data_IF_481280587378
#
_entry.id   IF_481280587378
#
_cell.length_a   1.000
_cell.length_b   1.000
_cell.length_c   1.000
_cell.angle_alpha   90.00
_cell.angle_beta   90.00
_cell.angle_gamma   90.00
#
_symmetry.space_group_name_H-M   'P 1'
#
loop_
_entity.id
_entity.type
_entity.pdbx_description
1 polymer ?
#
# COMPACT_ATOMS: atom_id res chain seq x y z
N UNK A 1 -10.76 40.81 17.12
CA UNK A 1 -9.13 39.54 17.37
C UNK A 1 -8.11 40.55 16.96
N UNK A 2 -7.31 40.60 17.58
CA UNK A 2 -5.90 41.73 16.80
C UNK A 2 -5.03 41.16 15.91
N UNK A 3 -4.45 42.23 14.79
CA UNK A 3 -3.94 41.24 13.84
C UNK A 3 -2.43 41.59 14.46
N UNK A 4 -1.91 40.07 14.45
CA UNK A 4 -0.39 40.70 15.49
C UNK A 4 0.60 41.13 14.12
N UNK A 5 0.89 42.13 14.52
CA UNK A 5 2.15 42.65 13.97
C UNK A 5 3.20 41.77 13.52
N UNK A 6 4.35 41.50 12.54
CA UNK A 6 5.01 40.76 11.88
C UNK A 6 6.14 41.55 12.84
N UNK A 7 6.92 40.85 13.52
CA UNK A 7 8.36 41.07 13.75
C UNK A 7 8.90 42.29 13.11
N UNK A 8 10.02 42.78 13.39
CA UNK A 8 11.32 43.86 12.38
C UNK A 8 12.21 42.91 12.57
N UNK A 9 12.33 43.34 11.31
CA UNK A 9 13.84 42.26 10.51
C UNK A 9 14.68 42.33 11.62
N UNK A 10 15.37 41.30 12.29
CA UNK A 10 16.84 41.29 12.71
C UNK A 10 17.58 41.59 11.85
N UNK A 11 18.57 42.80 12.12
CA UNK A 11 19.58 43.24 11.38
C UNK A 11 20.28 42.09 11.32
N UNK A 12 21.24 41.29 10.34
CA UNK A 12 22.05 40.29 9.90
C UNK A 12 23.54 41.39 10.05
N UNK A 13 24.24 40.63 10.79
CA UNK A 13 25.67 40.93 10.86
C UNK A 13 26.29 40.49 9.90
N UNK A 14 26.95 42.02 9.30
CA UNK A 14 27.79 41.92 8.14
C UNK A 14 29.02 40.75 8.14
N UNK A 15 29.21 40.25 6.75
CA UNK A 15 29.94 39.19 6.68
C UNK A 15 31.00 39.30 5.91
N UNK A 16 32.26 38.52 5.65
CA UNK A 16 33.77 39.02 5.09
C UNK A 16 33.48 38.26 3.72
N UNK A 17 33.99 38.85 3.08
CA UNK A 17 34.15 38.15 1.34
C UNK A 17 34.56 36.60 1.13
N UNK A 18 34.48 35.88 1.56
CA UNK A 18 35.37 34.17 1.23
C UNK A 18 34.32 33.58 2.38
N UNK A 19 33.67 33.51 3.10
CA UNK A 19 32.44 32.20 3.69
C UNK A 19 31.33 31.71 2.76
N UNK A 20 31.86 30.44 2.85
CA UNK A 20 30.50 29.50 1.87
C UNK A 20 29.66 29.81 2.68
N UNK A 21 28.62 29.72 1.68
CA UNK A 21 27.26 30.57 1.23
C UNK A 21 26.08 30.17 2.90
N UNK A 22 25.72 30.67 3.30
CA UNK A 22 24.90 30.74 4.84
C UNK A 22 23.40 29.66 4.96
N UNK A 23 22.86 29.74 3.23
CA UNK A 23 21.79 29.29 2.90
C UNK A 23 21.19 27.75 3.45
N UNK A 24 22.57 26.95 2.67
CA UNK A 24 22.59 25.47 2.87
C UNK A 24 22.57 25.15 4.33
N UNK A 25 23.20 25.81 5.43
CA UNK A 25 23.38 25.47 7.07
C UNK A 25 22.06 26.50 7.70
N UNK A 26 21.34 26.86 6.98
CA UNK A 26 19.90 27.34 7.17
C UNK A 26 18.98 26.52 6.93
N UNK A 27 19.27 26.12 5.39
CA UNK A 27 17.87 24.77 4.94
C UNK A 27 18.20 23.43 6.35
N UNK A 28 19.52 23.55 6.19
CA UNK A 28 19.53 21.94 6.97
C UNK A 28 19.33 21.59 8.82
N UNK A 29 19.01 23.19 9.45
CA UNK A 29 18.32 23.80 10.49
C UNK A 29 17.01 23.43 10.62
N UNK A 30 16.19 23.58 9.34
CA UNK A 30 14.90 23.79 9.37
C UNK A 30 13.77 22.30 10.00
N UNK A 31 13.31 22.14 10.98
CA UNK A 31 12.76 20.41 11.35
C UNK A 31 11.66 20.13 10.42
N UNK A 32 11.63 20.48 9.02
CA UNK A 32 10.45 20.26 8.06
C UNK A 32 11.25 20.21 6.42
N UNK A 33 10.62 19.64 6.06
CA UNK A 33 11.35 19.12 4.41
C UNK A 33 11.26 20.23 3.68
N UNK A 34 12.06 20.91 3.13
CA UNK A 34 12.95 21.94 2.76
C UNK A 34 13.83 22.09 1.85
N UNK A 35 13.82 22.56 0.87
CA UNK A 35 14.78 22.57 -0.79
C UNK A 35 15.06 24.09 -1.11
N UNK A 36 16.43 23.78 -1.33
CA UNK A 36 16.85 25.29 -1.85
C UNK A 36 16.53 25.43 -3.30
N UNK A 37 16.07 26.14 -4.46
CA UNK A 37 16.30 25.98 -5.69
C UNK A 37 17.00 27.42 -5.70
N UNK A 38 17.98 27.12 -7.26
CA UNK A 38 19.01 27.90 -7.42
C UNK A 38 18.05 28.28 -9.14
N UNK A 39 18.84 29.14 -9.56
CA UNK A 39 18.60 30.00 -10.99
C UNK A 39 18.04 28.81 -11.91
N UNK A 40 16.79 29.16 -12.20
CA UNK A 40 15.70 28.04 -13.01
C UNK A 40 15.62 26.83 -12.66
N UNK A 41 15.18 26.95 -10.98
CA UNK A 41 14.66 25.57 -10.47
C UNK A 41 14.90 24.48 -10.19
N UNK A 42 16.37 24.54 -10.45
CA UNK A 42 16.98 23.46 -9.89
C UNK A 42 17.40 23.28 -8.70
N UNK A 43 17.78 21.95 -7.82
CA UNK A 43 17.99 21.80 -6.90
C UNK A 43 19.17 22.34 -6.30
N UNK A 44 19.59 23.23 -5.77
CA UNK A 44 20.65 23.47 -4.92
C UNK A 44 21.09 22.98 -3.54
N UNK A 45 20.22 22.79 -3.07
CA UNK A 45 20.45 21.69 -1.85
C UNK A 45 19.07 21.39 -1.21
N UNK A 46 18.66 20.48 -0.34
CA UNK A 46 17.87 19.35 0.25
C UNK A 46 18.40 19.65 1.74
N UNK A 47 17.49 19.20 2.56
CA UNK A 47 17.59 19.22 3.91
C UNK A 47 17.78 18.24 4.10
N UNK A 48 18.47 17.22 5.69
CA UNK A 48 18.09 16.01 5.89
C UNK A 48 17.03 15.44 6.36
N UNK A 49 15.74 16.08 6.62
CA UNK A 49 14.28 15.73 6.57
C UNK A 49 13.43 15.91 5.12
N UNK A 50 14.03 16.10 4.32
CA UNK A 50 13.65 16.70 2.78
C UNK A 50 14.06 14.95 2.31
N UNK A 51 15.32 15.01 2.59
CA UNK A 51 15.65 13.46 1.70
C UNK A 51 14.86 12.13 2.75
N UNK A 52 15.00 11.77 3.87
CA UNK A 52 14.79 11.13 4.60
C UNK A 52 12.85 10.89 4.52
N UNK A 53 12.15 11.79 4.03
CA UNK A 53 10.28 11.30 4.00
C UNK A 53 10.47 11.70 2.07
N UNK A 54 10.95 12.05 1.33
CA UNK A 54 11.07 11.85 -0.59
C UNK A 54 11.84 11.06 -0.96
N UNK A 55 13.00 11.16 -0.57
CA UNK A 55 14.15 10.15 -1.27
C UNK A 55 14.25 10.94 -2.43
N UNK A 56 13.96 9.57 -3.18
CA UNK A 56 14.56 9.94 -4.45
C UNK A 56 13.30 10.72 -5.88
N UNK A 57 11.84 10.45 -4.27
CA UNK A 57 10.59 11.31 -5.32
C UNK A 57 11.27 13.11 -5.34
N UNK A 58 12.20 13.66 -4.81
CA UNK A 58 12.37 14.81 -4.58
C UNK A 58 12.48 14.92 -5.98
N UNK A 59 13.42 15.18 -6.56
CA UNK A 59 12.99 15.39 -8.45
C UNK A 59 12.45 15.02 -9.08
N UNK A 60 11.44 14.43 -8.91
CA UNK A 60 10.01 14.46 -9.60
C UNK A 60 9.23 15.76 -8.95
N UNK A 61 9.27 15.87 -7.53
CA UNK A 61 8.19 16.69 -7.09
C UNK A 61 8.53 18.05 -7.65
N UNK A 62 9.64 18.78 -7.79
CA UNK A 62 10.37 19.92 -8.13
C UNK A 62 10.36 19.93 -9.92
N UNK A 63 9.90 19.13 -10.96
CA UNK A 63 10.34 18.90 -12.00
C UNK A 63 8.35 18.64 -12.42
N UNK A 64 7.53 18.75 -11.43
CA UNK A 64 6.39 18.65 -11.86
C UNK A 64 5.77 19.81 -12.69
N UNK A 65 5.46 19.67 -13.72
CA UNK A 65 4.42 21.10 -14.54
C UNK A 65 4.20 21.86 -13.63
N UNK A 66 3.04 21.57 -12.35
CA UNK A 66 2.72 22.31 -11.65
C UNK A 66 3.66 23.35 -10.86
N UNK A 67 4.87 22.39 -10.36
CA UNK A 67 5.76 23.32 -9.60
C UNK A 67 6.46 24.49 -10.74
N UNK A 68 6.62 23.81 -11.94
CA UNK A 68 7.64 24.80 -12.91
C UNK A 68 6.76 25.89 -13.25
N UNK A 69 5.51 25.75 -13.37
CA UNK A 69 4.56 27.04 -14.11
C UNK A 69 4.57 28.26 -12.75
N UNK A 70 4.51 27.38 -11.16
CA UNK A 70 4.82 28.52 -10.17
C UNK A 70 6.41 29.53 -9.88
N UNK A 71 7.48 28.31 -10.07
CA UNK A 71 8.20 29.04 -10.42
C UNK A 71 9.34 29.88 -11.53
N UNK A 72 8.23 29.49 -12.49
CA UNK A 72 8.34 30.61 -14.01
C UNK A 72 7.48 31.99 -13.24
N UNK A 73 6.69 31.88 -11.94
CA UNK A 73 5.83 33.01 -11.85
C UNK A 73 6.28 34.09 -10.72
N UNK A 74 7.06 33.06 -9.72
CA UNK A 74 6.93 33.71 -9.02
C UNK A 74 7.74 35.54 -8.54
N UNK A 75 7.31 35.89 -7.69
CA UNK A 75 7.98 37.27 -7.10
C UNK A 75 8.30 37.06 -5.45
N UNK A 76 9.37 37.82 -5.48
CA UNK A 76 10.04 37.98 -3.82
C UNK A 76 8.82 38.45 -2.91
N UNK A 77 7.74 38.98 -3.10
CA UNK A 77 6.56 39.50 -2.25
C UNK A 77 5.88 38.67 -1.96
N UNK A 78 5.36 37.21 -2.42
CA UNK A 78 4.50 36.62 -3.16
C UNK A 78 5.09 35.05 -2.31
N UNK A 79 4.22 34.45 -1.53
CA UNK A 79 4.04 33.29 -1.00
C UNK A 79 3.24 32.89 -1.85
N UNK A 80 3.61 31.66 -2.68
CA UNK A 80 2.72 30.43 -3.45
C UNK A 80 2.88 28.95 -2.79
N UNK A 81 1.51 28.59 -2.67
CA UNK A 81 1.74 27.87 -2.46
C UNK A 81 0.68 26.61 -3.48
N UNK A 82 1.46 25.67 -4.25
CA UNK A 82 0.95 24.58 -5.03
C UNK A 82 0.64 23.29 -4.47
N UNK A 83 0.16 22.25 -5.18
CA UNK A 83 -0.30 21.19 -4.83
C UNK A 83 0.11 20.34 -6.28
N UNK A 84 0.63 19.36 -5.77
CA UNK A 84 1.09 17.98 -6.79
C UNK A 84 0.98 16.90 -6.43
N UNK A 85 0.20 16.09 -7.33
CA UNK A 85 0.10 14.65 -7.17
C UNK A 85 1.14 13.51 -7.79
N UNK A 86 1.84 12.72 -7.46
CA UNK A 86 2.91 11.95 -7.98
C UNK A 86 2.32 10.54 -7.73
N UNK A 87 2.32 9.51 -9.52
CA UNK A 87 2.00 8.80 -8.85
C UNK A 87 3.03 7.55 -8.94
N UNK A 88 4.10 8.22 -8.89
CA UNK A 88 5.58 6.99 -9.02
C UNK A 88 6.42 7.18 -7.73
N UNK A 89 7.11 6.40 -6.87
CA UNK A 89 6.46 4.70 -6.70
C UNK A 89 5.00 4.83 -6.51
N UNK A 90 4.45 5.43 -5.39
CA UNK A 90 3.25 5.37 -4.61
C UNK A 90 2.45 7.20 -4.87
N UNK A 91 1.53 6.61 -4.85
CA UNK A 91 0.53 7.75 -5.10
C UNK A 91 0.33 8.79 -3.85
N UNK A 92 1.37 10.08 -4.12
CA UNK A 92 1.78 11.13 -2.88
C UNK A 92 1.08 12.51 -3.35
N UNK A 93 0.25 12.98 -2.02
CA UNK A 93 -0.09 14.35 -2.14
C UNK A 93 0.73 15.27 -1.61
N UNK A 94 1.46 16.11 -2.34
CA UNK A 94 3.20 17.09 -1.85
C UNK A 94 1.96 18.17 -1.73
N UNK A 95 1.74 19.19 -0.80
CA UNK A 95 1.57 20.48 -0.67
C UNK A 95 3.65 21.38 -0.73
N UNK A 96 3.45 21.86 -1.41
CA UNK A 96 4.53 22.68 -2.06
C UNK A 96 4.19 24.33 -1.74
N UNK A 97 4.80 24.96 -0.72
CA UNK A 97 4.84 26.42 -0.11
C UNK A 97 6.22 26.81 -0.82
N UNK A 98 6.04 27.42 -1.69
CA UNK A 98 7.57 28.46 -2.47
C UNK A 98 7.78 30.05 -1.67
N UNK A 99 8.85 30.02 -1.65
CA UNK A 99 9.15 31.64 -1.32
C UNK A 99 10.93 32.06 -1.81
N UNK A 100 10.07 33.40 -2.81
CA UNK A 100 11.76 33.92 -3.55
C UNK A 100 11.88 34.82 -2.38
N UNK A 101 13.40 34.64 -2.30
CA UNK A 101 14.09 35.57 -1.21
C UNK A 101 14.03 37.10 -2.36
N UNK A 102 13.71 38.18 -1.38
CA UNK A 102 14.25 40.09 -1.36
C UNK A 102 15.52 39.34 -1.95
N UNK A 103 16.00 40.67 -2.76
CA UNK A 103 17.40 41.09 -3.66
C UNK A 103 18.25 41.57 -2.57
N UNK A 104 17.51 42.36 -1.33
CA UNK A 104 18.29 42.58 -0.23
C UNK A 104 18.66 41.57 1.08
N UNK A 105 18.09 40.26 0.84
CA UNK A 105 18.51 38.93 1.70
C UNK A 105 19.59 38.11 0.63
N UNK A 106 19.19 38.14 -0.27
CA UNK A 106 20.63 37.61 -1.87
C UNK A 106 21.69 37.84 -1.18
N UNK A 107 21.75 39.70 -1.49
CA UNK A 107 23.19 40.14 -0.99
C UNK A 107 23.34 39.62 0.66
N UNK A 108 23.10 39.61 1.13
CA UNK A 108 22.92 39.61 2.70
C UNK A 108 24.18 37.72 3.11
N UNK A 109 23.43 36.73 2.33
CA UNK A 109 23.84 35.72 2.43
C UNK A 109 24.62 35.08 1.25
N UNK A 110 25.72 36.07 0.11
CA UNK A 110 26.04 35.87 -1.15
C UNK A 110 25.49 35.09 -1.95
N UNK A 111 23.95 35.00 -2.33
CA UNK A 111 23.64 34.19 -3.25
C UNK A 111 22.24 35.20 -3.97
N UNK A 112 22.44 35.12 -5.06
CA UNK A 112 22.15 36.18 -6.16
C UNK A 112 20.43 35.95 -6.36
N UNK A 113 20.11 34.75 -6.48
CA UNK A 113 18.62 34.51 -6.24
C UNK A 113 18.67 32.68 -6.01
N UNK A 114 17.40 32.44 -5.29
CA UNK A 114 17.15 31.46 -4.69
C UNK A 114 15.76 31.52 -4.00
N UNK A 115 14.82 30.19 -4.13
CA UNK A 115 13.75 30.19 -3.78
C UNK A 115 13.26 28.83 -2.58
N UNK A 116 13.02 29.16 -1.55
CA UNK A 116 12.90 28.08 0.05
C UNK A 116 11.60 27.45 -1.27
N UNK A 117 11.85 26.07 -1.17
CA UNK A 117 10.45 24.92 -1.45
C UNK A 117 10.48 24.70 0.05
N UNK A 118 9.19 24.78 0.89
CA UNK A 118 9.02 24.22 1.67
C UNK A 118 7.91 22.66 1.51
N UNK A 119 8.18 21.31 1.40
CA UNK A 119 7.72 20.23 0.78
C UNK A 119 6.42 20.05 2.63
N UNK A 120 5.39 19.33 2.03
CA UNK A 120 4.53 18.93 3.39
C UNK A 120 3.96 17.17 2.17
N UNK A 121 3.75 16.41 2.98
CA UNK A 121 3.30 15.35 2.46
C UNK A 121 1.98 15.29 3.06
N UNK A 122 1.19 15.95 2.85
CA UNK A 122 -0.50 15.58 2.52
C UNK A 122 -1.03 14.64 2.12
N UNK A 123 -0.35 13.40 1.93
CA UNK A 123 -1.26 12.33 1.62
C UNK A 123 -1.95 11.68 2.92
N UNK A 124 -1.62 11.80 4.44
CA UNK A 124 -2.48 11.31 5.33
C UNK A 124 -3.61 12.20 5.68
N UNK A 125 -3.66 13.85 5.30
CA UNK A 125 -4.86 14.34 5.34
C UNK A 125 -5.84 13.99 4.59
N UNK A 126 -5.48 13.22 3.41
CA UNK A 126 -5.93 13.26 1.98
C UNK A 126 -6.69 11.99 2.07
N UNK A 127 -6.28 11.17 2.82
CA UNK A 127 -7.21 10.05 3.72
C UNK A 127 -8.40 10.03 4.26
N UNK A 128 -9.03 11.48 3.73
CA UNK A 128 -10.22 11.69 3.87
C UNK A 128 -11.21 10.66 3.39
N UNK A 129 -11.38 9.38 4.12
CA UNK A 129 -12.60 8.70 4.21
C UNK A 129 -13.54 8.48 2.88
N UNK A 130 -12.88 8.35 1.60
CA UNK A 130 -13.76 7.81 0.68
C UNK A 130 -13.36 6.26 0.45
N UNK A 131 -13.90 4.96 1.21
CA UNK A 131 -13.42 3.78 0.87
C UNK A 131 -14.30 4.55 -0.88
N UNK A 132 -13.55 4.20 -2.14
CA UNK A 132 -14.15 4.70 -3.09
C UNK A 132 -15.35 4.44 -3.48
N UNK A 133 -16.48 4.76 -3.95
CA UNK A 133 -17.93 4.94 -4.18
C UNK A 133 -17.96 3.36 -4.94
N UNK A 134 -17.46 3.13 -5.54
CA UNK A 134 -17.56 1.68 -6.05
C UNK A 134 -17.24 0.79 -4.74
N UNK A 135 -16.57 0.57 -4.10
CA UNK A 135 -15.97 -0.73 -2.67
C UNK A 135 -17.53 -0.28 -1.77
N UNK A 136 -18.09 0.85 -1.47
CA UNK A 136 -19.23 0.72 -0.60
C UNK A 136 -20.34 0.08 -1.57
N UNK A 137 -20.85 0.39 -2.82
CA UNK A 137 -21.72 -0.17 -3.89
C UNK A 137 -21.53 -1.53 -4.35
N UNK A 138 -20.26 -1.79 -4.46
CA UNK A 138 -19.66 -3.37 -4.48
C UNK A 138 -19.78 -4.01 -2.69
N UNK A 139 -19.55 -4.03 -1.74
CA UNK A 139 -19.91 -4.34 -0.64
C UNK A 139 -21.65 -4.12 0.00
N UNK A 140 -21.99 -3.24 -0.39
CA UNK A 140 -23.85 -3.46 -0.41
C UNK A 140 -24.32 -4.48 -1.12
N UNK A 141 -23.76 -4.66 -2.57
CA UNK A 141 -24.44 -5.85 -3.49
C UNK A 141 -24.11 -6.83 -2.86
N UNK A 142 -22.80 -7.37 -2.04
CA UNK A 142 -22.15 -8.77 -1.56
C UNK A 142 -22.59 -8.80 -0.86
N UNK A 143 -23.21 -8.00 0.27
CA UNK A 143 -23.90 -8.43 1.53
C UNK A 143 -25.58 -8.16 1.17
N UNK A 144 -26.18 -7.32 0.09
CA UNK A 144 -27.85 -7.87 0.02
C UNK A 144 -27.78 -9.10 -0.66
N UNK A 145 -26.90 -9.86 -1.12
CA UNK A 145 -27.69 -10.67 -1.84
C UNK A 145 -27.61 -12.42 -0.14
N UNK A 146 -26.49 -12.40 0.08
CA UNK A 146 -26.48 -13.62 1.66
C UNK A 146 -27.51 -13.07 2.45
N UNK A 147 -27.98 -11.81 2.62
CA UNK A 147 -28.84 -11.27 3.93
C UNK A 147 -30.51 -11.56 3.37
N UNK A 148 -30.36 -11.13 1.63
CA UNK A 148 -31.47 -11.73 1.29
C UNK A 148 -32.03 -13.44 1.16
N UNK A 149 -31.15 -13.79 1.14
CA UNK A 149 -30.97 -15.28 1.44
C UNK A 149 -31.04 -15.94 2.80
N UNK A 150 -30.82 -15.36 3.65
CA UNK A 150 -30.50 -15.54 5.73
C UNK A 150 -32.24 -15.37 5.95
N UNK A 151 -32.96 -13.78 5.21
CA UNK A 151 -34.22 -13.47 5.36
C UNK A 151 -35.00 -14.97 4.95
N UNK A 152 -35.16 -15.38 3.65
CA UNK A 152 -35.80 -16.29 3.50
C UNK A 152 -35.59 -17.40 3.54
N UNK A 153 -34.80 -17.68 4.61
CA UNK A 153 -34.08 -19.39 5.35
C UNK A 153 -34.74 -19.19 6.49
N UNK A 154 -34.98 -17.79 7.00
CA UNK A 154 -35.61 -17.58 8.43
C UNK A 154 -37.63 -17.79 8.15
N UNK A 155 -37.25 -17.21 7.02
CA UNK A 155 -39.07 -17.16 6.48
C UNK A 155 -39.69 -18.47 6.40
N UNK A 156 -38.79 -19.33 5.77
CA UNK A 156 -38.94 -20.87 5.36
C UNK A 156 -38.76 -21.60 6.93
N UNK A 157 -38.10 -21.69 7.75
CA UNK A 157 -38.23 -21.79 9.09
C UNK A 157 -39.47 -21.62 9.86
N UNK A 158 -39.91 -20.71 10.17
CA UNK A 158 -40.97 -19.87 10.43
C UNK A 158 -42.08 -20.44 9.92
N UNK A 159 -42.14 -20.74 9.02
CA UNK A 159 -43.36 -21.35 8.21
C UNK A 159 -43.58 -23.38 7.79
N UNK A 160 -43.05 -23.49 6.39
CA UNK A 160 -43.56 -24.47 5.68
C UNK A 160 -42.68 -25.88 6.12
N UNK A 161 -41.26 -25.21 7.18
CA UNK A 161 -39.93 -26.15 7.84
C UNK A 161 -40.12 -25.86 9.27
N UNK A 162 -41.28 -25.24 10.14
CA UNK A 162 -41.86 -25.06 11.41
C UNK A 162 -41.11 -26.42 12.02
N UNK A 163 -41.59 -27.57 11.65
CA UNK A 163 -42.20 -28.62 12.43
C UNK A 163 -40.91 -30.09 11.87
N UNK A 164 -39.93 -29.49 10.76
CA UNK A 164 -39.25 -30.53 10.11
C UNK A 164 -37.89 -30.15 10.88
N UNK A 165 -37.60 -30.79 11.89
CA UNK A 165 -35.87 -30.91 12.62
C UNK A 165 -34.67 -30.96 11.51
N UNK A 166 -35.26 -31.74 10.44
CA UNK A 166 -33.91 -32.13 9.50
C UNK A 166 -33.52 -31.01 8.28
N UNK A 167 -34.93 -30.21 7.95
CA UNK A 167 -34.62 -29.29 7.39
C UNK A 167 -34.42 -28.31 7.56
N UNK A 168 -34.76 -27.73 9.06
CA UNK A 168 -34.34 -26.73 10.40
C UNK A 168 -32.47 -27.13 10.46
N UNK A 169 -32.21 -27.92 10.40
CA UNK A 169 -30.76 -28.49 10.99
C UNK A 169 -29.88 -28.32 9.68
N UNK A 170 -30.11 -28.46 8.66
CA UNK A 170 -29.68 -27.89 6.91
C UNK A 170 -30.09 -26.15 6.91
N UNK A 171 -30.97 -26.01 6.97
CA UNK A 171 -31.20 -24.37 7.00
C UNK A 171 -30.31 -23.47 7.97
N UNK A 172 -30.62 -23.70 9.26
CA UNK A 172 -29.28 -23.41 10.20
C UNK A 172 -27.83 -23.59 9.77
N UNK A 173 -27.02 -24.61 9.44
CA UNK A 173 -26.17 -24.82 9.00
C UNK A 173 -25.82 -23.89 7.60
N UNK A 174 -27.02 -24.03 6.87
CA UNK A 174 -26.92 -22.89 5.48
C UNK A 174 -26.63 -21.04 6.17
N UNK A 175 -26.66 -21.01 7.01
CA UNK A 175 -27.23 -20.13 7.55
C UNK A 175 -26.00 -19.22 8.30
N UNK A 176 -25.44 -19.87 8.69
CA UNK A 176 -24.46 -19.49 9.50
C UNK A 176 -23.26 -19.82 8.41
N UNK A 177 -22.97 -20.56 7.54
CA UNK A 177 -22.36 -20.32 6.43
C UNK A 177 -22.17 -18.74 5.75
N UNK A 178 -23.25 -17.99 5.85
CA UNK A 178 -24.17 -17.49 5.38
C UNK A 178 -23.03 -15.86 6.05
N UNK A 179 -23.43 -15.92 7.50
CA UNK A 179 -23.11 -15.23 8.23
C UNK A 179 -21.40 -14.96 8.43
N UNK A 180 -20.97 -16.23 8.60
CA UNK A 180 -19.96 -16.28 8.17
C UNK A 180 -19.34 -15.70 7.42
N UNK A 181 -19.51 -16.22 6.16
CA UNK A 181 -19.31 -15.04 4.98
C UNK A 181 -19.13 -13.80 4.73
N UNK A 182 -20.39 -13.51 5.10
CA UNK A 182 -20.48 -11.77 5.39
C UNK A 182 -19.69 -11.11 6.29
N UNK A 183 -19.16 -11.77 7.84
CA UNK A 183 -18.36 -11.21 8.46
C UNK A 183 -17.15 -11.35 8.02
N UNK A 184 -16.33 -12.26 7.43
CA UNK A 184 -15.14 -11.97 6.58
C UNK A 184 -15.00 -11.66 5.66
N UNK A 185 -16.10 -11.06 4.90
CA UNK A 185 -16.31 -9.84 4.03
C UNK A 185 -15.83 -8.57 4.97
N UNK A 186 -16.90 -8.27 5.81
CA UNK A 186 -16.39 -7.10 6.47
C UNK A 186 -15.28 -7.19 6.83
N UNK A 187 -14.53 -7.93 7.36
CA UNK A 187 -12.98 -7.86 8.60
C UNK A 187 -11.92 -7.16 7.16
N UNK A 188 -12.49 -8.33 6.21
CA UNK A 188 -11.48 -8.05 4.98
C UNK A 188 -11.77 -6.47 4.51
N UNK A 189 -12.99 -5.74 4.13
CA UNK A 189 -13.13 -4.47 4.18
C UNK A 189 -12.40 -3.53 5.25
N UNK A 190 -12.51 -3.89 5.96
CA UNK A 190 -12.02 -3.08 7.11
C UNK A 190 -10.44 -2.96 7.29
N UNK A 191 -9.58 -4.18 7.06
CA UNK A 191 -7.97 -4.42 6.87
C UNK A 191 -8.00 -3.76 5.73
N UNK A 192 -8.65 -3.87 4.47
CA UNK A 192 -8.12 -3.03 3.76
C UNK A 192 -8.57 -1.23 4.08
N UNK A 193 -8.48 -1.08 4.13
CA UNK A 193 -9.37 0.20 4.93
C UNK A 193 -8.08 0.95 6.23
N UNK A 194 -7.67 0.19 6.69
CA UNK A 194 -6.70 0.29 7.76
C UNK A 194 -5.06 -0.03 7.35
N UNK A 195 -4.58 -0.52 6.26
CA UNK A 195 -3.68 -0.83 5.46
C UNK A 195 -3.33 0.11 4.91
N UNK A 196 -4.54 1.05 3.60
CA UNK A 196 -4.48 1.81 3.33
C UNK A 196 -3.76 3.16 3.87
N UNK A 197 -4.60 3.52 5.07
CA UNK A 197 -3.60 4.34 5.78
C UNK A 197 -2.18 4.78 6.26
N UNK A 198 -1.87 3.36 6.10
CA UNK A 198 -0.74 3.35 6.51
C UNK A 198 0.30 2.99 5.31
N UNK A 199 -0.23 3.03 4.42
CA UNK A 199 0.48 2.79 3.18
C UNK A 199 2.02 3.99 2.86
N UNK A 200 2.09 4.25 3.29
CA UNK A 200 2.99 5.49 3.41
C UNK A 200 4.28 5.05 4.21
N UNK A 201 3.73 4.24 5.55
CA UNK A 201 4.61 3.63 6.63
C UNK A 201 5.36 2.49 6.28
N UNK A 202 6.55 2.60 5.83
CA UNK A 202 7.35 1.53 5.51
C UNK A 202 7.52 0.58 6.73
N UNK A 203 7.45 -0.44 7.23
CA UNK A 203 7.97 -1.38 8.26
C UNK A 203 9.80 -1.70 8.61
N UNK A 204 10.33 -1.19 9.67
CA UNK A 204 11.23 -1.43 9.92
C UNK A 204 11.99 -2.73 10.74
N UNK A 205 10.49 -3.20 11.50
CA UNK A 205 11.10 -4.41 12.11
C UNK A 205 11.86 -5.31 11.21
N UNK A 206 12.39 -6.71 12.21
CA UNK A 206 13.78 -7.44 11.10
C UNK A 206 12.87 -8.25 11.74
N UNK A 207 12.64 -9.35 10.79
CA UNK A 207 11.69 -10.69 10.80
C UNK A 207 12.71 -11.58 9.75
N UNK A 208 12.20 -12.71 10.59
CA UNK A 208 13.18 -14.26 10.36
C UNK A 208 12.25 -15.02 8.98
N UNK A 209 12.87 -14.71 8.30
CA UNK A 209 12.01 -15.88 7.68
C UNK A 209 11.86 -17.61 8.23
N UNK A 210 12.49 -17.78 8.75
CA UNK A 210 11.90 -19.25 9.39
C UNK A 210 10.56 -19.40 10.10
N UNK A 211 10.94 -18.03 11.22
CA UNK A 211 9.94 -17.80 12.28
C UNK A 211 8.16 -17.60 11.11
N UNK A 212 8.42 -17.24 9.84
CA UNK A 212 7.51 -16.42 9.24
C UNK A 212 6.74 -17.66 8.92
N UNK A 213 7.33 -18.78 8.21
CA UNK A 213 7.42 -20.38 7.55
C UNK A 213 6.83 -21.05 8.71
N UNK A 214 7.40 -21.11 9.40
CA UNK A 214 6.66 -22.08 10.99
C UNK A 214 5.47 -21.20 11.09
N UNK A 215 5.09 -20.23 11.53
CA UNK A 215 3.56 -19.40 11.46
C UNK A 215 2.68 -19.82 10.46
N UNK A 216 3.23 -19.27 8.87
CA UNK A 216 2.23 -19.83 8.31
C UNK A 216 2.10 -21.05 7.86
N UNK A 217 3.05 -22.23 8.16
CA UNK A 217 2.40 -23.57 8.39
C UNK A 217 1.36 -23.58 10.04
N UNK A 218 1.62 -22.51 10.75
CA UNK A 218 0.22 -23.27 11.76
C UNK A 218 -0.77 -22.84 11.33
N UNK A 219 -1.20 -21.57 10.60
CA UNK A 219 -2.26 -21.00 10.44
C UNK A 219 -2.69 -21.44 9.06
N UNK A 220 -2.00 -22.53 8.13
CA UNK A 220 -2.27 -22.90 7.09
C UNK A 220 -3.23 -24.13 7.71
N UNK A 221 -3.05 -24.80 8.88
CA UNK A 221 -3.28 -26.06 8.99
C UNK A 221 -4.80 -26.25 9.15
N UNK A 222 -5.49 -25.18 9.38
CA UNK A 222 -7.23 -25.39 9.57
C UNK A 222 -7.45 -25.56 7.94
N UNK A 223 -6.50 -24.61 7.55
CA UNK A 223 -7.11 -24.54 5.81
C UNK A 223 -6.70 -26.06 5.18
N UNK A 224 -5.70 -26.16 5.37
CA UNK A 224 -5.65 -27.72 4.42
C UNK A 224 -6.34 -28.72 5.26
N UNK A 225 -6.20 -28.96 6.29
CA UNK A 225 -7.12 -30.00 7.01
C UNK A 225 -8.47 -30.49 6.43
N UNK A 226 -9.01 -29.11 5.96
CA UNK A 226 -10.42 -28.93 5.32
C UNK A 226 -10.48 -29.39 3.87
N UNK A 227 -9.37 -29.55 3.32
CA UNK A 227 -9.29 -29.66 1.80
C UNK A 227 -8.11 -31.00 1.48
N UNK A 228 -8.19 -31.63 0.48
CA UNK A 228 -7.39 -32.54 -0.20
C UNK A 228 -6.09 -31.98 -0.75
N UNK A 229 -5.40 -31.23 0.02
CA UNK A 229 -4.51 -30.19 -0.66
C UNK A 229 -2.93 -30.81 -0.05
N UNK A 230 -1.89 -29.99 -0.06
CA UNK A 230 -0.51 -30.61 0.29
C UNK A 230 0.07 -28.97 0.14
N UNK A 231 0.68 -28.40 1.15
CA UNK A 231 1.12 -27.19 1.47
C UNK A 231 2.70 -27.74 2.00
N UNK A 232 3.56 -27.17 0.84
CA UNK A 232 4.90 -27.70 0.90
C UNK A 232 5.98 -26.17 1.11
N UNK A 233 6.09 -26.39 2.37
CA UNK A 233 7.39 -25.09 2.75
C UNK A 233 8.69 -25.89 2.00
N UNK A 234 9.24 -24.82 1.28
CA UNK A 234 10.83 -24.82 0.58
C UNK A 234 11.94 -24.65 1.31
N UNK A 235 13.00 -25.09 1.64
CA UNK A 235 13.87 -24.83 2.47
C UNK A 235 14.45 -23.40 2.05
N UNK A 236 14.54 -22.50 3.77
CA UNK A 236 15.38 -21.52 3.44
C UNK A 236 16.45 -21.04 3.80
N UNK A 237 16.89 -20.33 3.48
CA UNK A 237 18.45 -20.06 4.28
C UNK A 237 18.58 -19.57 5.82
N UNK A 238 19.46 -20.46 6.79
CA UNK A 238 19.22 -20.11 8.21
C UNK A 238 20.01 -18.61 8.62
N UNK A 239 19.11 -18.08 9.18
CA UNK A 239 19.48 -16.19 9.44
C UNK A 239 19.17 -15.32 8.25
N UNK A 240 17.84 -15.39 7.37
CA UNK A 240 17.62 -14.84 6.63
C UNK A 240 16.73 -13.95 7.48
N UNK A 241 17.08 -12.70 7.41
CA UNK A 241 16.05 -11.56 7.69
C UNK A 241 16.27 -10.32 7.05
N UNK A 242 14.91 -9.72 6.75
CA UNK A 242 14.80 -8.60 6.43
C UNK A 242 13.57 -7.36 7.18
N UNK A 243 13.51 -6.30 6.40
CA UNK A 243 12.22 -5.45 7.07
C UNK A 243 11.42 -5.62 7.01
N UNK A 244 10.33 -6.18 7.82
CA UNK A 244 8.63 -6.27 7.50
C UNK A 244 8.19 -6.30 8.24
N UNK A 245 6.65 -6.14 8.45
CA UNK A 245 5.39 -6.56 9.44
C UNK A 245 5.15 -7.55 9.51
N UNK A 246 5.80 -8.82 9.94
CA UNK A 246 5.32 -9.67 10.13
C UNK A 246 3.81 -10.57 9.89
N UNK A 247 3.07 -9.94 10.40
CA UNK A 247 1.46 -10.24 10.14
C UNK A 247 0.74 -9.51 8.99
N UNK A 248 1.23 -8.90 8.32
CA UNK A 248 0.61 -8.47 7.12
C UNK A 248 1.41 -9.30 6.23
N UNK A 249 2.97 -9.75 6.21
CA UNK A 249 3.64 -10.87 5.65
C UNK A 249 2.96 -12.04 5.52
N UNK A 250 2.49 -12.75 6.85
CA UNK A 250 1.25 -14.11 6.79
C UNK A 250 0.26 -13.69 6.42
N UNK A 251 -0.77 -12.68 6.42
CA UNK A 251 -1.45 -12.52 5.24
C UNK A 251 -1.45 -12.41 4.24
N UNK A 252 -0.34 -11.47 3.63
CA UNK A 252 -0.07 -12.02 2.12
C UNK A 252 -0.06 -13.60 2.10
N UNK A 253 1.09 -14.02 2.16
CA UNK A 253 1.39 -15.62 2.15
C UNK A 253 -0.63 -16.52 2.57
N UNK A 254 -1.37 -16.22 3.50
CA UNK A 254 -2.27 -16.71 3.48
C UNK A 254 -3.21 -16.35 2.42
N UNK A 255 -3.55 -15.10 1.73
CA UNK A 255 -4.18 -14.88 0.63
C UNK A 255 -3.77 -15.52 -0.41
N UNK A 256 -3.14 -16.27 -0.63
CA UNK A 256 -2.06 -16.71 -1.76
C UNK A 256 -2.46 -18.12 -1.40
N UNK A 257 -2.15 -18.74 -0.59
CA UNK A 257 -2.96 -20.20 -0.02
C UNK A 257 -3.65 -20.15 -0.65
N UNK A 258 -4.83 -19.57 0.65
CA UNK A 258 -6.12 -19.51 0.17
C UNK A 258 -6.81 -19.24 -1.63
N UNK A 259 -6.37 -18.72 -2.35
CA UNK A 259 -6.66 -18.97 -3.35
C UNK A 259 -6.06 -19.91 -4.01
N UNK A 260 -5.26 -20.45 -4.27
CA UNK A 260 -5.06 -21.99 -4.74
C UNK A 260 -5.86 -22.88 -3.94
N UNK A 261 -6.23 -22.83 -3.13
CA UNK A 261 -6.88 -24.00 -2.44
C UNK A 261 -8.74 -23.31 -3.27
N UNK A 262 -8.65 -22.19 -3.15
CA UNK A 262 -9.93 -22.29 -3.82
C UNK A 262 -10.30 -22.41 -5.33
N UNK A 263 -9.27 -22.20 -6.02
CA UNK A 263 -8.98 -22.05 -6.93
C UNK A 263 -8.46 -22.91 -8.00
N UNK A 264 -7.33 -23.72 -7.50
CA UNK A 264 -6.46 -24.60 -8.23
C UNK A 264 -7.15 -26.23 -8.53
N UNK A 265 -8.37 -26.71 -7.79
CA UNK A 265 -9.08 -27.94 -8.25
C UNK A 265 -8.65 -29.06 -6.69
N UNK A 266 -9.24 -30.24 -7.29
CA UNK A 266 -9.15 -31.52 -6.15
C UNK A 266 -7.35 -31.54 -6.94
N UNK A 267 -6.72 -32.23 -5.41
CA UNK A 267 -5.54 -32.85 -5.16
C UNK A 267 -4.30 -31.29 -5.43
N UNK A 268 -4.68 -30.46 -4.88
CA UNK A 268 -3.88 -29.21 -4.99
C UNK A 268 -2.49 -29.18 -4.28
N UNK A 269 -1.15 -29.01 -5.02
CA UNK A 269 -0.10 -29.03 -4.22
C UNK A 269 0.25 -27.45 -4.42
N UNK A 270 0.68 -27.27 -3.36
CA UNK A 270 0.59 -25.86 -2.56
C UNK A 270 2.59 -25.92 -2.09
N UNK A 271 3.26 -24.76 -2.58
CA UNK A 271 4.80 -24.81 -2.50
C UNK A 271 4.91 -23.26 -2.37
N UNK A 272 5.63 -22.99 -1.15
CA UNK A 272 6.13 -21.40 -0.53
C UNK A 272 7.15 -21.93 -0.28
N UNK A 273 8.00 -20.50 -0.95
CA UNK A 273 9.50 -20.19 -0.44
C UNK A 273 9.78 -19.08 -0.76
N UNK A 274 11.13 -19.05 0.58
CA UNK A 274 12.01 -17.37 0.69
C UNK A 274 13.46 -17.98 0.33
N UNK A 275 13.25 -16.95 -0.90
CA UNK A 275 15.25 -16.62 -0.45
C UNK A 275 15.59 -15.51 -0.70
N UNK A 276 17.05 -15.24 -0.90
CA UNK A 276 17.55 -14.33 -0.49
C UNK A 276 18.21 -13.97 -2.13
N UNK A 277 18.12 -12.97 -2.54
CA UNK A 277 18.28 -12.53 -3.95
C UNK A 277 19.57 -11.01 -4.34
N UNK A 278 20.61 -11.68 -4.61
CA UNK A 278 22.01 -11.33 -4.21
C UNK A 278 22.47 -10.38 -3.61
N UNK A 279 21.52 -10.15 -2.15
CA UNK A 279 22.13 -9.36 -0.86
C UNK A 279 21.25 -8.09 -0.89
N UNK A 280 20.31 -7.92 -1.99
CA UNK A 280 19.84 -6.69 -2.23
C UNK A 280 18.16 -6.50 -2.27
N UNK A 281 17.43 -8.02 -1.71
CA UNK A 281 16.30 -8.28 -0.99
C UNK A 281 16.20 -9.81 -1.10
N UNK A 282 14.50 -10.08 -0.93
CA UNK A 282 14.34 -11.37 -0.51
C UNK A 282 13.54 -11.57 -2.06
N UNK A 283 13.38 -12.71 -2.47
CA UNK A 283 12.17 -13.59 -3.11
C UNK A 283 11.37 -14.30 -2.54
N UNK A 284 9.80 -13.60 -1.91
CA UNK A 284 8.95 -14.94 -1.80
C UNK A 284 8.14 -15.17 -2.46
N UNK A 285 8.03 -16.99 -2.54
CA UNK A 285 6.96 -17.61 -3.82
C UNK A 285 6.54 -18.37 -3.58
N UNK A 286 5.41 -18.01 -4.16
CA UNK A 286 3.98 -19.27 -3.60
C UNK A 286 3.44 -19.84 -5.21
N UNK A 287 3.17 -21.21 -5.35
CA UNK A 287 3.01 -21.94 -6.71
C UNK A 287 2.26 -23.09 -6.30
N UNK A 288 1.05 -22.66 -7.16
CA UNK A 288 0.30 -23.82 -7.11
C UNK A 288 -0.05 -24.60 -8.31
N UNK A 289 0.08 -25.96 -8.44
CA UNK A 289 -0.53 -27.01 -9.56
C UNK A 289 -1.84 -27.13 -10.10
N UNK A 290 -2.67 -25.68 -10.32
CA UNK A 290 -3.98 -25.59 -10.37
C UNK A 290 -4.28 -25.60 -11.51
N UNK A 291 -5.54 -25.28 -11.93
CA UNK A 291 -6.04 -25.19 -13.26
C UNK A 291 -5.60 -23.55 -13.97
N UNK A 292 -4.60 -22.84 -13.06
CA UNK A 292 -4.00 -21.68 -13.86
C UNK A 292 -4.93 -20.70 -13.91
N UNK A 293 -4.57 -20.30 -14.89
CA UNK A 293 -5.40 -18.46 -15.28
C UNK A 293 -5.51 -18.28 -16.75
N UNK A 294 -5.88 -17.66 -17.63
CA UNK A 294 -5.59 -17.16 -19.07
C UNK A 294 -4.60 -15.78 -18.60
N UNK A 295 -3.96 -15.84 -19.84
CA UNK A 295 -2.72 -14.71 -19.42
C UNK A 295 -3.56 -13.25 -20.05
N UNK A 296 -4.56 -13.41 -20.25
CA UNK A 296 -5.46 -11.93 -20.09
C UNK A 296 -5.90 -11.63 -18.90
N UNK A 297 -6.18 -12.28 -18.16
CA UNK A 297 -6.94 -11.78 -16.87
C UNK A 297 -5.91 -11.43 -15.80
N UNK A 298 -4.33 -11.79 -16.12
CA UNK A 298 -3.35 -11.88 -14.83
C UNK A 298 -2.84 -10.12 -14.80
N UNK A 299 -2.90 -9.59 -15.79
CA UNK A 299 -2.51 -8.18 -15.51
C UNK A 299 -3.77 -7.44 -14.57
N UNK A 300 -5.08 -7.79 -14.55
CA UNK A 300 -6.16 -7.37 -13.66
C UNK A 300 -6.34 -8.24 -12.32
N UNK A 301 -5.80 -9.51 -12.33
CA UNK A 301 -5.60 -10.45 -10.99
C UNK A 301 -5.81 -9.45 -9.67
N UNK A 302 -4.95 -8.20 -9.29
CA UNK A 302 -4.51 -7.48 -8.48
C UNK A 302 -5.69 -6.26 -8.43
N UNK A 303 -6.40 -6.09 -9.51
CA UNK A 303 -8.06 -5.02 -9.57
C UNK A 303 -8.64 -5.36 -8.40
N UNK A 304 -9.02 -4.87 -7.88
CA UNK A 304 -9.82 -4.81 -6.33
C UNK A 304 -11.05 -5.61 -7.42
N UNK A 305 -11.72 -6.46 -7.14
CA UNK A 305 -13.02 -6.61 -6.76
C UNK A 305 -12.94 -7.47 -8.11
N UNK A 306 -11.81 -7.84 -8.80
CA UNK A 306 -11.87 -8.88 -10.54
C UNK A 306 -11.81 -9.99 -9.84
N UNK A 307 -12.79 -10.49 -10.92
CA UNK A 307 -12.70 -11.99 -10.71
C UNK A 307 -13.05 -12.63 -12.59
N UNK A 308 -12.50 -13.62 -12.61
CA UNK A 308 -12.66 -14.41 -13.92
C UNK A 308 -14.11 -14.96 -13.53
N UNK A 309 -15.05 -14.23 -14.69
CA UNK A 309 -16.60 -15.12 -14.93
C UNK A 309 -16.10 -16.49 -15.41
N UNK A 310 -17.49 -17.18 -15.05
CA UNK A 310 -17.13 -18.59 -15.21
C UNK A 310 -16.93 -19.88 -14.37
N UNK A 311 -15.59 -19.20 -13.39
CA UNK A 311 -15.05 -19.75 -12.44
C UNK A 311 -15.18 -20.02 -11.14
N UNK A 312 -16.75 -19.99 -10.95
CA UNK A 312 -17.32 -20.01 -9.78
C UNK A 312 -18.83 -21.19 -9.88
N UNK A 313 -18.27 -22.14 -9.26
CA UNK A 313 -19.00 -23.07 -8.80
C UNK A 313 -19.74 -22.52 -7.75
N UNK A 314 -21.08 -23.16 -7.44
CA UNK A 314 -22.22 -22.60 -6.49
C UNK A 314 -21.41 -22.43 -5.43
N UNK A 315 -20.74 -23.17 -4.47
CA UNK A 315 -19.95 -22.87 -3.56
C UNK A 315 -18.49 -22.38 -3.05
N UNK A 316 -18.25 -21.87 -4.19
CA UNK A 316 -16.93 -21.07 -4.00
C UNK A 316 -16.99 -19.66 -4.52
N UNK A 317 -17.35 -18.51 -3.39
CA UNK A 317 -17.51 -17.22 -4.05
C UNK A 317 -16.38 -16.96 -3.07
N UNK A 318 -15.10 -16.03 -3.63
CA UNK A 318 -14.40 -15.40 -3.46
C UNK A 318 -14.17 -13.72 -3.32
N UNK A 319 -14.05 -13.09 -2.65
CA UNK A 319 -14.28 -11.56 -2.83
C UNK A 319 -14.00 -10.58 -3.75
N UNK A 320 -12.76 -11.29 -4.24
CA UNK A 320 -11.70 -10.58 -5.39
C UNK A 320 -11.10 -9.52 -4.25
N UNK A 321 -10.99 -9.63 -3.62
CA UNK A 321 -9.77 -8.74 -2.82
C UNK A 321 -8.94 -9.06 -2.14
N UNK A 322 -8.43 -10.60 -2.44
CA UNK A 322 -7.55 -11.31 -1.46
C UNK A 322 -6.29 -10.48 -2.03
N UNK A 323 -6.01 -10.69 -3.67
CA UNK A 323 -4.56 -9.79 -4.20
C UNK A 323 -4.58 -8.44 -4.57
N UNK A 324 -5.45 -7.98 -3.93
CA UNK A 324 -5.41 -6.55 -4.17
C UNK A 324 -4.85 -5.91 -2.63
N UNK A 325 -5.16 -6.97 -1.91
CA UNK A 325 -4.59 -6.81 -0.27
C UNK A 325 -2.99 -7.16 -0.23
N UNK A 326 -2.90 -8.39 -1.30
CA UNK A 326 -1.31 -8.61 -1.26
C UNK A 326 -0.78 -7.42 -2.13
N UNK A 327 -1.38 -6.93 -3.03
CA UNK A 327 -0.40 -5.61 -3.63
C UNK A 327 -0.42 -5.18 -2.51
N UNK A 328 -1.61 -4.23 -1.96
CA UNK A 328 -1.01 -3.51 -1.53
C UNK A 328 -0.44 -3.88 -0.24
N UNK A 329 0.26 -4.78 0.39
CA UNK A 329 0.81 -4.90 1.32
C UNK A 329 2.31 -4.85 0.69
N UNK A 330 2.49 -5.89 -0.52
CA UNK A 330 3.89 -5.46 -0.98
C UNK A 330 4.38 -3.94 -1.46
N UNK A 331 3.38 -3.62 -2.06
CA UNK A 331 3.62 -1.98 -2.20
C UNK A 331 4.05 -1.15 -0.97
N UNK A 332 3.52 -1.28 0.40
CA UNK A 332 3.58 -0.51 1.51
C UNK A 332 5.27 -0.96 1.49
N UNK A 333 5.70 -2.49 1.51
CA UNK A 333 7.06 -2.90 1.75
C UNK A 333 8.12 -2.45 0.85
N UNK A 334 7.68 -1.40 0.00
CA UNK A 334 8.90 -1.02 -1.38
C UNK A 334 8.71 -2.37 -2.32
N UNK A 335 8.07 -3.44 -2.10
CA UNK A 335 7.93 -4.79 -2.99
C UNK A 335 7.72 -4.58 -4.50
N UNK A 336 7.52 -5.51 -4.80
CA UNK A 336 7.22 -5.74 -6.26
C UNK A 336 6.47 -7.22 -6.43
N UNK A 337 5.48 -7.28 -6.88
CA UNK A 337 4.23 -8.81 -7.26
C UNK A 337 4.62 -9.17 -8.33
N UNK A 338 4.95 -9.74 -8.66
CA UNK A 338 5.14 -10.73 -10.66
C UNK A 338 3.75 -12.04 -10.37
N UNK A 339 2.92 -12.10 -11.20
CA UNK A 339 2.06 -12.91 -11.54
C UNK A 339 2.46 -13.82 -12.84
N UNK A 340 2.99 -14.97 -12.45
CA UNK A 340 3.11 -15.47 -13.46
C UNK A 340 1.69 -17.02 -14.06
N UNK A 341 0.82 -17.19 -15.00
CA UNK A 341 -0.21 -18.11 -14.73
C UNK A 341 -0.54 -18.64 -16.02
N UNK A 342 -0.81 -19.95 -16.53
CA UNK A 342 -1.25 -20.20 -17.79
C UNK A 342 -2.16 -21.51 -17.41
N UNK A 343 -3.21 -21.52 -18.10
CA UNK A 343 -4.10 -22.85 -18.15
C UNK A 343 -3.41 -24.05 -18.33
N UNK A 344 -4.19 -24.48 -16.94
CA UNK A 344 -3.37 -26.51 -16.85
C UNK A 344 -1.87 -26.05 -16.02
N UNK A 345 -1.43 -25.10 -16.17
CA UNK A 345 0.07 -24.89 -15.40
C UNK A 345 0.17 -24.25 -13.89
N UNK A 346 -1.21 -24.20 -13.07
CA UNK A 346 -1.31 -23.38 -12.41
C UNK A 346 -0.90 -22.13 -12.39
N UNK A 347 -0.29 -21.15 -11.09
CA UNK A 347 -0.04 -20.16 -10.61
C UNK A 347 1.30 -20.22 -9.85
N UNK A 348 1.93 -19.02 -9.99
CA UNK A 348 3.35 -19.01 -9.45
C UNK A 348 3.33 -17.12 -8.61
N UNK A 349 2.83 -16.79 -7.74
CA UNK A 349 3.34 -15.35 -7.22
C UNK A 349 4.32 -15.24 -6.63
N UNK A 350 5.35 -14.57 -7.42
CA UNK A 350 6.82 -14.05 -6.93
C UNK A 350 6.75 -12.86 -6.24
N UNK A 351 6.95 -12.95 -5.10
CA UNK A 351 6.83 -10.85 -4.21
C UNK A 351 8.74 -10.88 -4.12
N UNK A 352 8.89 -9.73 -4.24
CA UNK A 352 10.06 -9.20 -4.32
C UNK A 352 10.18 -8.10 -3.07
N UNK A 353 10.69 -8.20 -1.94
CA UNK A 353 10.95 -7.30 -0.62
C UNK A 353 12.21 -6.86 -0.95
N UNK A 354 12.55 -5.45 -0.14
CA UNK A 354 13.87 -4.74 -0.44
C UNK A 354 14.72 -5.22 1.44
N UNK A 355 15.60 -6.08 1.29
CA UNK A 355 16.75 -5.87 2.79
C UNK A 355 17.28 -5.07 3.45
N UNK A 356 17.39 -3.37 2.71
CA UNK A 356 17.55 -2.15 3.20
C UNK A 356 16.51 -1.39 3.35
N UNK A 357 16.09 -0.99 4.11
CA UNK A 357 14.82 0.44 4.15
C UNK A 357 15.43 1.66 3.31
#
# INVERSE_FOLDING_TARGET
>A
MRLARLPTPVALVNTQPGEAPKAPVFCELLPIPAVLLGAGGRIFHANRVAHAVFGDALGAVIRHPAVQSVLATLTPETGVVTRVELDVPVRRIVQVTFRKWPERFASAIGWEEGVLAVLEDCSEFEVVDRMPADFVAYASHELRTPLASLIGFIETLQGPAADDPAAQQQFLAIMAAQAARMERLIERLLYLSRVQRLEHMRPHDMVSAQDLMDRLLEDSQILIRSSDARLILLPTEDDLFFPADEDQIVQVLLNLVENALKYGGPAIEIRVGITAENGKGIEITVADNGRGVDSQHVPRLTERFYRVEGRATASQSGTGLGLAIVKHIVDRHGGRLRIESAPGKGMTCRIWLPRTS
#
